data_IF_388478430980
#
_entry.id   IF_388478430980
#
_cell.length_a   1.000
_cell.length_b   1.000
_cell.length_c   1.000
_cell.angle_alpha   90.00
_cell.angle_beta   90.00
_cell.angle_gamma   90.00
#
_symmetry.space_group_name_H-M   'P 1'
#
loop_
_entity.id
_entity.type
_entity.pdbx_description
1 polymer ?
#
# COMPACT_ATOMS: atom_id res chain seq x y z
N UNK A 1 100.86 2.32 41.31
CA UNK A 1 100.13 1.35 40.22
C UNK A 1 98.92 1.19 40.80
N UNK A 2 98.50 1.44 39.48
CA UNK A 2 97.00 1.88 39.08
C UNK A 2 96.64 0.73 37.73
N UNK A 3 96.20 -0.74 37.35
CA UNK A 3 95.66 -1.21 36.49
C UNK A 3 94.79 -1.06 36.25
N UNK A 4 94.65 -0.79 34.48
CA UNK A 4 93.45 -0.39 33.93
C UNK A 4 92.64 -1.71 33.40
N UNK A 5 91.37 -1.99 33.88
CA UNK A 5 90.32 -2.72 33.50
C UNK A 5 89.98 -2.78 31.44
N UNK A 6 90.18 -3.85 31.00
CA UNK A 6 90.37 -4.39 29.31
C UNK A 6 88.59 -4.10 29.03
N UNK A 7 88.73 -3.08 28.15
CA UNK A 7 86.97 -2.72 27.33
C UNK A 7 86.63 -4.40 26.61
N UNK A 8 85.42 -4.91 26.75
CA UNK A 8 85.25 -5.89 25.89
C UNK A 8 84.38 -4.99 24.73
N UNK A 9 84.53 -5.87 23.35
CA UNK A 9 83.60 -5.60 22.24
C UNK A 9 82.68 -6.24 22.37
N UNK A 10 81.29 -5.77 22.30
CA UNK A 10 79.97 -6.52 22.42
C UNK A 10 79.51 -6.68 21.07
N UNK A 11 79.65 -7.18 20.12
CA UNK A 11 79.11 -7.49 18.77
C UNK A 11 77.28 -7.23 19.09
N UNK A 12 77.07 -6.31 18.21
CA UNK A 12 75.53 -6.47 18.08
C UNK A 12 75.35 -6.74 16.76
N UNK A 13 74.43 -7.85 16.79
CA UNK A 13 74.12 -8.28 15.52
C UNK A 13 72.91 -8.18 15.35
N UNK A 14 72.64 -7.10 14.51
CA UNK A 14 71.09 -6.76 14.12
C UNK A 14 70.42 -7.56 13.26
N UNK A 15 69.26 -8.89 13.71
CA UNK A 15 68.70 -9.67 12.62
C UNK A 15 67.54 -8.27 12.39
N UNK A 16 67.51 -8.59 11.02
CA UNK A 16 66.06 -7.62 10.27
C UNK A 16 64.88 -9.19 10.26
N UNK A 17 64.00 -9.10 11.18
CA UNK A 17 63.02 -9.27 10.57
C UNK A 17 62.49 -8.40 9.31
N UNK A 18 61.94 -9.55 8.64
CA UNK A 18 61.15 -9.31 7.20
C UNK A 18 59.18 -9.14 7.99
N UNK A 19 58.80 -8.03 8.02
CA UNK A 19 57.23 -8.45 8.18
C UNK A 19 56.62 -8.20 6.82
N UNK A 20 56.03 -9.34 6.75
CA UNK A 20 55.59 -9.41 5.60
C UNK A 20 54.08 -9.43 5.72
N UNK A 21 53.68 -7.71 5.08
CA UNK A 21 52.15 -7.40 5.08
C UNK A 21 50.99 -8.30 4.35
N UNK A 22 50.81 -8.94 4.49
CA UNK A 22 49.34 -9.22 3.67
C UNK A 22 48.77 -8.80 3.92
N UNK A 23 48.44 -7.80 2.20
CA UNK A 23 47.26 -7.13 1.81
C UNK A 23 45.80 -8.03 1.83
N UNK A 24 44.84 -7.94 2.55
CA UNK A 24 43.91 -8.14 2.60
C UNK A 24 43.01 -7.68 1.64
N UNK A 25 42.75 -7.84 0.52
CA UNK A 25 41.93 -7.53 -0.35
C UNK A 25 40.47 -7.79 0.00
N UNK A 26 39.96 -6.54 1.06
CA UNK A 26 38.76 -6.80 0.82
C UNK A 26 37.68 -6.52 -0.53
N UNK A 27 37.30 -7.77 -0.58
CA UNK A 27 36.62 -7.59 -1.73
C UNK A 27 35.04 -7.19 -1.33
N UNK A 28 34.55 -6.12 -1.99
CA UNK A 28 33.59 -5.61 -1.46
C UNK A 28 32.14 -6.56 -2.03
N UNK A 29 31.70 -7.33 -1.47
CA UNK A 29 30.70 -7.68 -1.71
C UNK A 29 29.13 -6.84 -2.11
N UNK A 30 29.29 -5.83 -3.00
CA UNK A 30 27.96 -4.83 -3.53
C UNK A 30 26.83 -5.61 -2.72
N UNK A 31 26.10 -5.50 -1.47
CA UNK A 31 25.19 -5.77 -1.07
C UNK A 31 24.39 -4.99 -2.17
N UNK A 32 23.33 -5.98 -2.92
CA UNK A 32 22.74 -5.49 -3.79
C UNK A 32 21.16 -4.84 -2.80
N UNK A 33 21.12 -3.74 -2.22
CA UNK A 33 19.88 -3.53 -1.67
C UNK A 33 18.60 -4.06 -1.80
N UNK A 34 17.36 -4.65 -1.32
CA UNK A 34 16.64 -5.48 -1.74
C UNK A 34 15.69 -3.85 -2.44
N UNK A 35 15.57 -4.61 -3.89
CA UNK A 35 15.17 -3.72 -4.75
C UNK A 35 13.29 -3.70 -4.03
N UNK A 36 13.10 -2.91 -3.53
CA UNK A 36 11.18 -2.59 -3.15
C UNK A 36 10.54 -3.17 -4.35
N UNK A 37 9.81 -3.99 -4.71
CA UNK A 37 9.11 -4.37 -5.81
C UNK A 37 8.34 -2.92 -5.99
N UNK A 38 8.21 -2.42 -7.06
CA UNK A 38 7.70 -1.35 -7.77
C UNK A 38 6.37 -1.07 -7.79
N UNK A 39 6.06 -0.26 -7.78
CA UNK A 39 4.17 0.02 -7.93
C UNK A 39 3.63 -0.16 -8.99
N UNK A 40 2.60 -1.09 -9.05
CA UNK A 40 2.03 -1.60 -10.49
C UNK A 40 0.67 -0.51 -10.48
N UNK A 41 0.76 0.36 -11.86
CA UNK A 41 0.08 0.94 -12.10
C UNK A 41 -1.32 0.46 -12.50
N UNK A 42 -2.74 0.72 -12.29
CA UNK A 42 -4.18 0.43 -13.14
C UNK A 42 -4.40 1.36 -13.17
N UNK A 43 -5.42 1.55 -14.43
CA UNK A 43 -6.24 2.26 -14.96
C UNK A 43 -7.63 1.57 -14.33
N UNK A 44 -8.08 2.38 -14.16
CA UNK A 44 -9.76 2.31 -14.20
C UNK A 44 -10.59 3.35 -14.79
N UNK A 45 -10.83 2.68 -16.56
CA UNK A 45 -11.93 3.78 -17.29
C UNK A 45 -13.30 3.64 -16.60
N UNK A 46 -13.88 4.39 -16.47
CA UNK A 46 -15.03 4.64 -16.16
C UNK A 46 -16.02 5.80 -17.38
N UNK A 47 -17.14 5.76 -17.25
CA UNK A 47 -18.28 6.68 -17.75
C UNK A 47 -18.21 8.14 -17.30
N UNK A 48 -17.57 8.26 -16.42
CA UNK A 48 -17.23 9.51 -15.77
C UNK A 48 -15.91 10.04 -16.21
N UNK A 49 -14.99 9.10 -16.80
CA UNK A 49 -13.62 9.26 -16.65
C UNK A 49 -12.07 7.99 -16.43
N UNK A 50 -11.65 8.51 -16.57
CA UNK A 50 -10.37 7.78 -16.39
C UNK A 50 -9.65 8.09 -14.51
N UNK A 51 -9.00 6.54 -13.94
CA UNK A 51 -8.96 6.99 -12.81
C UNK A 51 -7.19 6.21 -13.10
N UNK A 52 -5.99 6.22 -12.82
CA UNK A 52 -4.93 5.90 -12.47
C UNK A 52 -4.62 5.58 -11.08
N UNK A 53 -4.33 4.76 -10.72
CA UNK A 53 -4.16 4.01 -9.29
C UNK A 53 -2.47 3.11 -9.12
N UNK A 54 -1.73 3.87 -7.86
CA UNK A 54 -0.90 2.88 -7.82
C UNK A 54 -0.89 2.07 -6.93
N UNK A 55 -0.81 0.94 -7.40
CA UNK A 55 -0.97 -0.35 -6.25
C UNK A 55 0.45 -0.74 -5.64
N UNK A 56 0.43 -1.25 -4.13
CA UNK A 56 1.65 -1.14 -3.52
C UNK A 56 2.36 -2.74 -3.09
N UNK A 57 2.42 -2.91 -3.77
CA UNK A 57 2.54 -5.03 -3.44
C UNK A 57 3.43 -5.26 -2.62
N UNK A 58 4.70 -4.01 -2.55
CA UNK A 58 5.66 -4.50 -1.41
C UNK A 58 5.22 -4.15 0.11
N UNK A 59 4.05 -3.02 0.15
CA UNK A 59 3.66 -3.14 1.46
C UNK A 59 2.43 -3.69 2.15
N UNK A 60 1.40 -3.83 0.88
CA UNK A 60 0.19 -5.10 1.09
C UNK A 60 0.25 -5.83 0.24
N UNK A 61 1.21 -7.09 0.45
CA UNK A 61 1.07 -8.17 -1.03
C UNK A 61 -0.13 -8.73 -0.55
N UNK A 62 -0.62 -9.00 0.15
CA UNK A 62 -2.26 -9.42 -0.27
C UNK A 62 -3.40 -8.86 -0.75
N UNK A 63 -2.72 -7.85 -0.29
CA UNK A 63 -4.35 -6.99 -0.52
C UNK A 63 -3.87 -6.41 -2.16
N UNK A 64 -3.46 -6.13 -2.08
CA UNK A 64 -2.50 -5.77 -3.37
C UNK A 64 -2.96 -7.25 -4.49
N UNK A 65 -2.41 -8.30 -4.34
CA UNK A 65 -2.21 -9.39 -5.01
C UNK A 65 -4.14 -9.93 -5.60
N UNK A 66 -4.81 -9.90 -4.75
CA UNK A 66 -6.47 -9.76 -4.87
C UNK A 66 -7.18 -8.70 -5.44
N UNK A 67 -6.48 -7.68 -5.09
CA UNK A 67 -7.16 -6.84 -6.55
C UNK A 67 -6.78 -6.76 -7.72
N UNK A 68 -5.41 -7.03 -7.43
CA UNK A 68 -4.71 -7.43 -9.16
C UNK A 68 -5.15 -8.91 -9.40
N UNK A 69 -5.82 -9.58 -9.27
CA UNK A 69 -6.40 -10.86 -9.36
C UNK A 69 -7.99 -10.16 -10.35
N UNK A 70 -8.52 -9.69 -9.43
CA UNK A 70 -9.95 -9.23 -10.15
C UNK A 70 -9.37 -8.09 -11.40
N UNK A 71 -8.61 -7.06 -11.68
CA UNK A 71 -8.26 -6.74 -12.68
C UNK A 71 -8.08 -7.08 -13.34
N UNK A 72 -6.92 -8.68 -13.66
CA UNK A 72 -6.24 -9.57 -14.62
C UNK A 72 -7.41 -10.40 -15.26
N UNK A 73 -8.52 -10.73 -14.32
CA UNK A 73 -9.42 -11.82 -14.89
C UNK A 73 -10.44 -10.99 -15.10
N UNK A 74 -10.39 -9.52 -16.05
CA UNK A 74 -11.27 -9.13 -16.31
C UNK A 74 -12.73 -8.83 -15.66
N UNK A 75 -12.58 -9.15 -14.08
CA UNK A 75 -13.86 -9.03 -12.79
C UNK A 75 -14.75 -7.55 -12.89
N UNK A 76 -13.77 -6.35 -12.93
CA UNK A 76 -13.97 -5.16 -13.03
C UNK A 76 -15.03 -4.69 -13.83
N UNK A 77 -14.59 -5.16 -15.23
CA UNK A 77 -15.66 -5.00 -16.55
C UNK A 77 -16.89 -5.26 -15.89
N UNK A 78 -17.78 -4.01 -16.25
CA UNK A 78 -19.24 -3.49 -16.38
C UNK A 78 -19.32 -3.61 -14.75
N UNK A 79 -18.74 -3.87 -13.90
CA UNK A 79 -18.64 -3.06 -12.44
C UNK A 79 -19.33 -1.94 -12.27
N UNK A 80 -19.02 -1.44 -10.77
CA UNK A 80 -19.86 0.30 -10.69
C UNK A 80 -19.45 0.68 -9.56
N UNK A 81 -19.01 1.89 -9.43
CA UNK A 81 -18.89 2.64 -8.31
C UNK A 81 -20.50 2.86 -7.98
N UNK A 82 -20.69 2.57 -6.76
CA UNK A 82 -22.12 2.67 -6.60
C UNK A 82 -22.61 3.26 -5.45
N UNK A 83 -21.58 3.65 -4.54
CA UNK A 83 -21.92 4.39 -3.16
C UNK A 83 -21.19 5.55 -3.56
N UNK A 84 -21.25 6.57 -2.45
CA UNK A 84 -20.76 7.80 -2.21
C UNK A 84 -21.31 8.28 -1.31
N UNK A 85 -20.47 8.96 -0.74
CA UNK A 85 -20.35 9.35 1.11
C UNK A 85 -19.71 10.81 1.05
N UNK A 86 -20.55 11.87 1.74
CA UNK A 86 -20.46 13.33 1.86
C UNK A 86 -21.31 14.04 3.06
N UNK A 87 -21.00 15.63 3.18
CA UNK A 87 -21.74 15.63 4.06
C UNK A 87 -23.18 15.68 4.09
N UNK A 88 -23.61 15.82 2.92
CA UNK A 88 -24.99 16.27 3.01
C UNK A 88 -25.94 14.96 3.12
N UNK A 89 -25.37 13.49 2.79
CA UNK A 89 -26.01 12.43 3.11
C UNK A 89 -25.46 11.26 3.91
N UNK A 90 -24.58 11.58 4.68
CA UNK A 90 -23.59 10.80 5.97
C UNK A 90 -24.36 10.82 6.91
N UNK A 91 -25.74 9.58 6.65
CA UNK A 91 -26.36 9.75 8.44
C UNK A 91 -25.05 9.16 9.66
N UNK A 92 -25.44 10.04 10.58
CA UNK A 92 -24.02 9.95 11.64
C UNK A 92 -25.25 9.04 12.86
N UNK A 93 -25.75 8.27 12.93
CA UNK A 93 -26.15 7.51 14.10
C UNK A 93 -25.25 7.12 15.25
N UNK A 94 -23.92 7.81 14.99
CA UNK A 94 -22.68 7.01 15.82
C UNK A 94 -22.04 8.50 16.46
N UNK A 95 -22.29 8.79 17.72
CA UNK A 95 -21.64 9.45 18.04
C UNK A 95 -19.75 9.52 17.99
N UNK A 96 -18.90 10.22 17.98
CA UNK A 96 -17.49 10.08 17.22
C UNK A 96 -17.35 9.89 16.63
N UNK A 97 -17.81 9.12 15.45
CA UNK A 97 -17.68 8.90 14.52
C UNK A 97 -17.25 9.82 13.36
N UNK A 98 -16.23 10.06 12.40
CA UNK A 98 -15.83 11.56 11.60
C UNK A 98 -16.48 10.98 10.41
N UNK A 99 -17.05 12.03 9.48
CA UNK A 99 -17.21 12.26 8.14
C UNK A 99 -16.57 11.61 7.46
N UNK A 100 -16.84 10.55 7.00
CA UNK A 100 -15.95 9.37 6.01
C UNK A 100 -16.91 10.21 4.53
N UNK A 101 -15.69 10.61 3.76
CA UNK A 101 -15.87 11.10 1.90
C UNK A 101 -15.19 9.86 1.15
N UNK A 102 -15.91 9.29 0.80
CA UNK A 102 -15.40 8.07 -0.06
C UNK A 102 -16.30 7.57 -1.47
N UNK A 103 -16.37 7.17 -2.37
CA UNK A 103 -16.42 6.43 -3.76
C UNK A 103 -16.29 4.79 -2.97
N UNK A 104 -17.17 4.55 -3.24
CA UNK A 104 -17.00 2.72 -3.57
C UNK A 104 -17.75 1.91 -4.63
N UNK A 105 -16.86 1.15 -5.14
CA UNK A 105 -16.84 0.52 -6.10
C UNK A 105 -16.73 -1.44 -6.01
N UNK A 106 -16.96 -2.16 -6.93
CA UNK A 106 -17.04 -3.49 -6.76
C UNK A 106 -17.06 -4.19 -8.39
N UNK A 107 -16.94 -5.62 -8.57
CA UNK A 107 -17.67 -5.81 -9.68
C UNK A 107 -18.84 -6.23 -10.03
N UNK A 108 -18.93 -6.29 -11.36
CA UNK A 108 -20.59 -6.45 -12.19
C UNK A 108 -21.04 -7.47 -10.82
N UNK A 109 -22.31 -6.90 -10.51
CA UNK A 109 -23.32 -8.08 -9.96
C UNK A 109 -22.94 -9.45 -10.40
N UNK A 110 -23.62 -9.54 -11.56
CA UNK A 110 -23.17 -10.89 -12.24
C UNK A 110 -22.38 -11.78 -12.16
N UNK A 111 -21.00 -11.08 -12.11
CA UNK A 111 -20.05 -11.86 -11.93
C UNK A 111 -19.50 -12.30 -10.65
N UNK A 112 -20.22 -12.01 -9.40
CA UNK A 112 -20.48 -12.33 -7.87
C UNK A 112 -19.88 -13.43 -7.23
N UNK A 113 -20.58 -14.23 -8.26
CA UNK A 113 -20.56 -16.10 -8.07
C UNK A 113 -19.09 -16.34 -8.13
N UNK A 114 -18.30 -15.47 -9.22
CA UNK A 114 -16.97 -15.27 -9.72
C UNK A 114 -15.50 -15.04 -8.46
N UNK A 115 -16.38 -14.67 -7.96
CA UNK A 115 -15.33 -13.55 -6.87
C UNK A 115 -14.99 -14.39 -6.14
N UNK A 116 -13.36 -14.40 -5.73
CA UNK A 116 -12.54 -15.29 -4.93
C UNK A 116 -12.67 -15.15 -3.50
N UNK A 117 -12.13 -16.07 -2.82
CA UNK A 117 -12.51 -15.76 -1.60
C UNK A 117 -12.21 -14.48 -0.66
N UNK A 118 -12.11 -14.29 0.84
CA UNK A 118 -12.19 -13.55 1.48
C UNK A 118 -10.47 -13.28 1.88
N UNK A 119 -10.58 -12.39 1.97
CA UNK A 119 -8.99 -11.98 2.52
C UNK A 119 -8.04 -11.74 3.78
N UNK A 120 -7.16 -12.59 4.40
CA UNK A 120 -6.54 -11.36 5.42
C UNK A 120 -6.47 -9.73 5.59
N UNK A 121 -6.89 -9.39 6.55
CA UNK A 121 -6.82 -7.95 6.73
C UNK A 121 -5.43 -7.85 6.97
N UNK A 122 -4.39 -6.90 5.88
CA UNK A 122 -3.43 -6.55 6.02
C UNK A 122 -3.57 -4.93 6.67
N UNK A 123 -3.42 -4.64 8.18
CA UNK A 123 -3.22 -3.96 9.09
C UNK A 123 -2.61 -2.53 8.56
N UNK A 124 -3.09 -1.36 8.95
CA UNK A 124 -2.27 -0.10 8.68
C UNK A 124 -0.35 0.18 9.51
N UNK A 125 -1.08 -0.70 10.91
CA UNK A 125 0.38 -0.90 11.93
C UNK A 125 1.32 -1.81 11.11
N UNK A 126 1.15 -2.39 10.42
CA UNK A 126 2.09 -2.85 9.88
C UNK A 126 2.58 -2.83 8.37
N UNK A 127 1.54 -2.35 7.66
CA UNK A 127 2.31 -2.26 6.09
C UNK A 127 2.16 -0.63 6.21
N UNK A 128 1.99 0.06 7.12
CA UNK A 128 2.47 1.77 7.23
C UNK A 128 1.89 2.84 6.34
N UNK A 129 0.81 1.95 5.26
CA UNK A 129 -0.06 2.88 4.44
C UNK A 129 -1.33 3.14 5.28
N UNK A 130 -1.55 4.57 5.20
CA UNK A 130 -2.03 5.28 5.87
C UNK A 130 -3.72 5.83 5.15
N UNK A 131 -4.85 5.75 5.50
CA UNK A 131 -5.75 6.48 4.75
C UNK A 131 -6.49 7.91 5.06
N UNK A 132 -5.41 8.74 3.85
CA UNK A 132 -5.47 9.87 3.36
C UNK A 132 -6.13 10.31 2.15
N UNK A 133 -6.68 11.66 1.96
CA UNK A 133 -7.01 11.76 0.75
C UNK A 133 -6.64 10.60 -0.32
N UNK A 134 -7.17 10.36 -1.31
CA UNK A 134 -6.76 9.70 -2.61
C UNK A 134 -5.98 7.94 -2.18
N UNK A 135 -6.20 7.54 -0.94
CA UNK A 135 -6.05 6.52 -0.39
C UNK A 135 -6.61 5.43 -1.39
N UNK A 136 -6.20 4.41 -1.92
CA UNK A 136 -7.18 3.35 -2.07
C UNK A 136 -7.25 2.16 -1.21
N UNK A 137 -8.96 1.50 -0.67
CA UNK A 137 -8.73 0.61 0.52
C UNK A 137 -9.65 -0.59 0.14
N UNK A 138 -9.35 -1.53 0.53
CA UNK A 138 -10.76 -2.57 0.11
C UNK A 138 -11.61 -2.30 1.37
N UNK A 139 -12.87 -2.33 0.73
CA UNK A 139 -14.04 -2.66 2.05
C UNK A 139 -14.28 -4.25 2.34
N UNK A 140 -14.91 -4.17 3.46
CA UNK A 140 -14.87 -5.33 4.80
C UNK A 140 -16.31 -5.07 5.04
N UNK A 141 -16.65 -6.21 5.79
CA UNK A 141 -17.82 -6.38 6.37
C UNK A 141 -17.50 -6.07 7.73
N UNK A 142 -18.16 -6.25 8.92
CA UNK A 142 -18.07 -6.28 10.63
C UNK A 142 -16.69 -7.09 10.72
N UNK A 143 -16.43 -8.12 10.51
CA UNK A 143 -15.45 -9.24 10.40
C UNK A 143 -13.95 -8.65 9.94
N UNK A 144 -12.90 -9.14 10.44
CA UNK A 144 -11.37 -8.50 10.19
C UNK A 144 -11.20 -9.02 9.02
N UNK A 145 -11.36 -10.18 8.69
CA UNK A 145 -10.88 -10.93 7.08
C UNK A 145 -11.86 -11.39 6.36
N UNK A 146 -12.59 -9.98 5.78
CA UNK A 146 -14.17 -10.31 5.42
C UNK A 146 -13.97 -9.54 3.94
N UNK A 147 -12.95 -9.30 3.93
CA UNK A 147 -12.65 -8.20 2.04
C UNK A 147 -12.88 -9.26 1.22
N UNK A 148 -13.55 -8.80 -0.21
CA UNK A 148 -13.49 -9.50 -1.28
C UNK A 148 -12.86 -8.74 -2.49
N UNK A 149 -13.72 -8.26 -3.47
CA UNK A 149 -13.95 -7.16 -4.89
C UNK A 149 -13.93 -5.92 -4.20
N UNK A 150 -14.78 -5.71 -3.34
CA UNK A 150 -14.78 -4.13 -3.18
C UNK A 150 -13.94 -3.11 -2.92
N UNK A 151 -13.60 -2.15 -3.07
CA UNK A 151 -12.52 -1.11 -2.88
C UNK A 151 -13.07 0.07 -2.97
N UNK A 152 -12.91 1.31 -2.32
CA UNK A 152 -12.89 2.66 -1.78
C UNK A 152 -11.88 3.62 -2.17
N UNK A 153 -11.93 5.06 -2.21
CA UNK A 153 -11.08 6.11 -2.47
C UNK A 153 -11.73 6.94 -1.84
N UNK A 154 -10.84 7.35 -0.74
CA UNK A 154 -11.11 8.85 0.11
C UNK A 154 -10.45 9.83 -1.04
N UNK A 155 -11.18 10.61 -0.11
CA UNK A 155 -11.81 12.00 -0.68
C UNK A 155 -11.15 13.24 0.58
N UNK A 156 -11.33 12.21 1.71
CA UNK A 156 -11.00 13.13 3.29
C UNK A 156 -9.86 12.56 3.61
N UNK A 157 -9.04 12.76 4.53
CA UNK A 157 -8.20 11.96 5.73
C UNK A 157 -9.07 11.05 6.68
N UNK A 158 -8.84 10.20 6.65
CA UNK A 158 -9.37 9.18 7.84
C UNK A 158 -8.70 8.32 8.77
N UNK A 159 -7.87 8.72 9.21
CA UNK A 159 -7.20 8.06 10.86
C UNK A 159 -8.50 7.20 11.48
N UNK A 160 -9.58 7.39 11.04
CA UNK A 160 -10.40 6.25 11.73
C UNK A 160 -10.37 5.11 10.72
N UNK A 161 -9.79 4.75 10.13
CA UNK A 161 -9.66 3.57 9.23
C UNK A 161 -8.55 3.20 9.41
N UNK A 162 -7.70 3.54 9.89
CA UNK A 162 -6.41 3.10 10.43
C UNK A 162 -6.61 2.40 11.87
N UNK A 163 -5.50 1.03 11.82
CA UNK A 163 -5.45 0.06 13.26
C UNK A 163 -5.88 1.08 14.73
N UNK A 164 -6.35 0.75 15.42
CA UNK A 164 -6.84 1.42 16.02
C UNK A 164 -8.24 2.78 15.89
N UNK A 165 -8.09 2.89 15.17
CA UNK A 165 -8.75 3.94 14.97
C UNK A 165 -10.65 3.20 14.93
N UNK A 166 -11.07 3.83 15.42
CA UNK A 166 -12.78 3.66 15.47
C UNK A 166 -14.03 3.52 14.61
N UNK A 167 -13.11 3.48 13.23
CA UNK A 167 -14.64 3.63 12.26
C UNK A 167 -15.59 1.82 12.47
N UNK A 168 -14.59 1.06 12.89
CA UNK A 168 -14.73 -0.76 13.01
C UNK A 168 -14.55 -0.75 14.87
N UNK A 169 -15.71 -1.21 15.29
CA UNK A 169 -15.94 -1.20 16.32
C UNK A 169 -14.56 -2.65 16.92
N UNK A 170 -14.30 -3.53 15.86
CA UNK A 170 -12.93 -4.09 16.28
C UNK A 170 -12.06 -3.44 16.32
N UNK A 171 -12.15 -2.38 16.07
CA UNK A 171 -10.54 -1.35 15.87
C UNK A 171 -9.50 -1.72 14.89
N UNK A 172 -9.65 -2.81 14.22
CA UNK A 172 -8.97 -3.51 13.12
C UNK A 172 -8.29 -2.48 11.85
N UNK A 173 -9.48 -1.68 12.22
CA UNK A 173 -9.20 -1.08 10.70
C UNK A 173 -9.84 -1.31 9.17
N UNK A 174 -9.12 -0.82 8.45
CA UNK A 174 -9.12 -1.55 6.82
C UNK A 174 -7.87 -1.49 6.15
N UNK A 175 -7.84 -1.93 4.76
CA UNK A 175 -6.58 -2.59 4.37
C UNK A 175 -6.59 -1.71 3.04
N UNK A 176 -5.35 -0.49 3.34
CA UNK A 176 -5.01 0.48 2.53
C UNK A 176 -3.97 -0.07 1.58
N UNK A 177 -4.29 -0.36 0.39
CA UNK A 177 -3.15 -1.09 -0.34
C UNK A 177 -2.44 -0.06 -1.81
N UNK A 178 -3.13 0.71 -2.22
CA UNK A 178 -2.39 1.77 -3.31
C UNK A 178 -3.25 3.24 -2.65
N UNK A 179 -3.15 4.35 -4.01
CA UNK A 179 -3.30 5.65 -3.78
C UNK A 179 -3.53 6.12 -5.49
N UNK A 180 -4.60 6.90 -5.44
CA UNK A 180 -4.63 7.67 -6.78
C UNK A 180 -3.64 8.24 -7.02
N UNK A 181 -2.78 8.51 -8.24
CA UNK A 181 -2.22 8.88 -9.22
C UNK A 181 -2.53 10.27 -10.12
N UNK A 182 -3.72 10.01 -10.41
CA UNK A 182 -4.10 10.41 -11.48
C UNK A 182 -5.58 10.90 -12.04
N UNK A 183 -6.97 11.46 -11.78
CA UNK A 183 -8.03 11.37 -12.11
C UNK A 183 -8.46 11.79 -10.76
N UNK A 184 -7.79 12.45 -9.66
CA UNK A 184 -8.76 12.23 -8.47
C UNK A 184 -10.07 13.72 -9.13
N UNK A 185 -9.83 14.11 -9.49
CA UNK A 185 -11.38 14.94 -9.95
C UNK A 185 -12.38 14.12 -10.94
N UNK A 186 -12.11 13.54 -11.44
CA UNK A 186 -13.15 11.97 -11.75
C UNK A 186 -13.32 11.46 -10.68
N UNK A 187 -12.70 11.21 -9.48
CA UNK A 187 -13.40 10.95 -8.20
C UNK A 187 -14.30 11.59 -7.11
N UNK A 188 -13.66 13.32 -7.79
CA UNK A 188 -15.01 14.08 -7.15
C UNK A 188 -15.92 14.05 -7.83
N UNK A 189 -15.95 14.25 -9.16
CA UNK A 189 -17.13 13.85 -10.27
C UNK A 189 -18.29 12.70 -9.81
N UNK A 190 -17.67 12.06 -9.31
CA UNK A 190 -18.24 10.47 -9.10
C UNK A 190 -18.95 10.63 -7.38
N UNK A 191 -18.36 10.97 -6.68
CA UNK A 191 -19.04 11.62 -5.67
C UNK A 191 -20.00 12.30 -5.60
N UNK A 192 -20.07 13.47 -6.45
CA UNK A 192 -21.20 14.64 -6.38
C UNK A 192 -22.41 13.91 -7.03
N UNK A 193 -22.36 12.79 -7.92
CA UNK A 193 -23.42 11.74 -8.86
C UNK A 193 -24.71 12.33 -7.86
N UNK A 194 -25.86 12.08 -7.90
CA UNK A 194 -27.14 11.60 -7.68
C UNK A 194 -26.89 10.49 -6.85
N UNK A 195 -27.71 10.53 -5.57
CA UNK A 195 -27.76 9.15 -4.41
C UNK A 195 -28.78 9.40 -4.13
N UNK A 196 -29.49 7.94 -3.74
CA UNK A 196 -30.49 7.63 -2.50
C UNK A 196 -30.10 7.09 -1.68
N UNK A 197 -30.35 8.13 -0.49
CA UNK A 197 -29.12 7.67 0.98
C UNK A 197 -27.16 8.06 0.28
N UNK A 198 -26.82 6.68 0.43
CA UNK A 198 -25.54 6.51 0.05
C UNK A 198 -25.15 5.82 -1.38
N UNK A 199 -26.12 5.51 -1.83
CA UNK A 199 -26.37 4.48 -3.30
C UNK A 199 -26.58 5.82 -4.29
N UNK A 200 -25.03 5.63 -4.94
CA UNK A 200 -25.50 5.98 -6.34
C UNK A 200 -26.48 5.91 -7.52
N UNK A 201 -26.98 7.39 -7.77
CA UNK A 201 -28.19 6.74 -8.43
C UNK A 201 -28.65 7.48 -9.69
N UNK A 202 -28.12 7.07 -10.99
CA UNK A 202 -27.38 5.56 -11.37
C UNK A 202 -26.08 5.22 -10.85
N UNK A 203 -25.69 4.21 -11.10
CA UNK A 203 -23.95 4.34 -10.69
C UNK A 203 -23.27 4.22 -11.79
N UNK A 204 -22.14 4.68 -11.63
CA UNK A 204 -21.06 4.67 -12.59
C UNK A 204 -20.56 3.33 -12.96
N UNK A 205 -20.40 3.06 -13.91
CA UNK A 205 -19.95 1.84 -14.43
C UNK A 205 -18.17 1.94 -15.07
N UNK A 206 -18.39 0.96 -15.03
CA UNK A 206 -16.49 0.66 -14.98
C UNK A 206 -16.77 0.19 -16.13
N UNK A 207 -15.87 0.78 -17.45
CA UNK A 207 -15.91 0.16 -18.87
C UNK A 207 -14.82 -0.99 -18.80
N UNK A 208 -13.30 -0.67 -17.84
CA UNK A 208 -12.19 -0.95 -17.57
C UNK A 208 -11.40 -1.04 -16.67
N UNK A 209 -10.68 -1.89 -16.32
CA UNK A 209 -9.72 -2.08 -14.97
C UNK A 209 -8.51 -2.76 -15.94
N UNK A 210 -7.40 -1.89 -15.94
CA UNK A 210 -6.38 -2.73 -16.69
C UNK A 210 -4.92 -2.13 -16.26
N UNK A 211 -4.06 -3.40 -16.15
CA UNK A 211 -2.63 -2.77 -15.71
C UNK A 211 -2.09 -1.66 -16.85
N UNK A 212 -1.48 -0.77 -16.50
CA UNK A 212 -0.56 0.27 -17.34
C UNK A 212 0.90 -0.83 -17.43
N UNK A 213 1.41 -0.50 -18.58
CA UNK A 213 2.84 -0.96 -18.90
C UNK A 213 3.80 -0.25 -18.38
N UNK A 214 5.05 -0.30 -17.80
CA UNK A 214 6.15 0.38 -17.18
C UNK A 214 6.48 1.69 -17.71
#
# INVERSE_FOLDING_TARGET
MRQFPRLAFISLTIVAAAVVVDTVTLSSHGQRSPTVPPEIRVRIDTTAGSIDIAVNPARAPLTADNFLKYVDGGLYENGRFHRATRADNYVVNLPNRPLLEVVQAGIDPAKKPKAFPPIPLERTSVTGLKHVVGTVSMARGTGADTATSDFFILLNDQPSLDFGGRRFDDEQGAAAFGRVVSGMDVVRKIQQQPTEGQSLTPPITILSAKRLKP
#
